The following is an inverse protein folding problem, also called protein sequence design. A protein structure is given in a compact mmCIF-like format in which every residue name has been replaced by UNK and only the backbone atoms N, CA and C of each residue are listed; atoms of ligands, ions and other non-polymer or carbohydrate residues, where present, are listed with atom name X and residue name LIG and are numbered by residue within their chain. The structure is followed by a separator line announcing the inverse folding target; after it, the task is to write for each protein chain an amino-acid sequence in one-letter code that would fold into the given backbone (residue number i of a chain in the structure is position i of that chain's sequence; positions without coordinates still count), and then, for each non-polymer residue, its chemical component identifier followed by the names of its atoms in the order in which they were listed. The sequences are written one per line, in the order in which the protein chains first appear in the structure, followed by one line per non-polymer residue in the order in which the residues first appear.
data_IF_806652781346
#
_entry.id   IF_806652781346
#
_cell.length_a   1.000
_cell.length_b   1.000
_cell.length_c   1.000
_cell.angle_alpha   90.00
_cell.angle_beta   90.00
_cell.angle_gamma   90.00
#
_symmetry.space_group_name_H-M   'P 1'
#
loop_
_entity.id
_entity.type
_entity.pdbx_description
1 polymer ?
#
# COMPACT_ATOMS: atom_id res chain seq x y z
N UNK A 1 32.53 28.66 -60.63
CA UNK A 1 32.28 27.31 -60.21
C UNK A 1 32.56 27.04 -59.01
N UNK A 2 32.93 28.16 -57.78
CA UNK A 2 32.94 27.41 -56.00
C UNK A 2 31.20 27.57 -55.39
N UNK A 3 30.48 28.04 -56.20
CA UNK A 3 28.98 27.97 -55.36
C UNK A 3 28.37 26.99 -55.66
N UNK A 4 28.73 25.95 -56.61
CA UNK A 4 27.98 24.91 -56.55
C UNK A 4 28.48 23.21 -55.60
N UNK A 5 30.13 23.99 -55.09
CA UNK A 5 30.57 23.25 -54.65
C UNK A 5 30.57 23.19 -53.05
N UNK A 6 29.89 24.35 -52.61
CA UNK A 6 29.85 24.88 -50.98
C UNK A 6 28.07 24.14 -51.21
N UNK A 7 27.08 23.99 -51.97
CA UNK A 7 25.66 23.58 -51.75
C UNK A 7 25.52 22.25 -51.55
N UNK A 8 26.87 21.49 -52.59
CA UNK A 8 27.10 19.94 -52.26
C UNK A 8 27.46 19.60 -51.37
N UNK A 9 28.34 20.12 -50.06
CA UNK A 9 28.48 20.48 -49.06
C UNK A 9 27.65 20.40 -48.19
N UNK A 10 27.26 21.25 -48.41
CA UNK A 10 25.86 21.91 -47.08
C UNK A 10 24.56 20.53 -47.60
N UNK A 11 24.27 20.22 -48.23
CA UNK A 11 23.56 18.86 -48.30
C UNK A 11 23.58 17.87 -48.19
N UNK A 12 25.32 17.61 -48.33
CA UNK A 12 25.88 16.14 -47.43
C UNK A 12 25.84 16.28 -46.05
N UNK A 13 26.77 17.77 -45.19
CA UNK A 13 25.97 17.39 -44.16
C UNK A 13 24.92 17.43 -43.51
N UNK A 14 23.61 17.84 -44.27
CA UNK A 14 22.54 17.83 -44.00
C UNK A 14 21.73 16.64 -43.71
N UNK A 15 22.11 15.83 -44.79
CA UNK A 15 21.98 14.33 -44.76
C UNK A 15 22.54 13.22 -44.06
N UNK A 16 23.95 13.96 -43.34
CA UNK A 16 24.73 13.01 -42.81
C UNK A 16 24.47 13.71 -40.96
N UNK A 17 23.48 14.48 -40.81
CA UNK A 17 23.10 14.89 -39.91
C UNK A 17 21.66 14.45 -39.38
N UNK A 18 20.55 14.03 -41.08
CA UNK A 18 20.03 13.62 -40.56
C UNK A 18 19.89 12.08 -39.80
N UNK A 19 20.49 11.42 -40.85
CA UNK A 19 21.05 10.20 -40.27
C UNK A 19 21.22 10.17 -39.42
N UNK A 20 22.30 10.56 -38.59
CA UNK A 20 22.49 10.45 -37.26
C UNK A 20 21.75 10.98 -36.40
N UNK A 21 20.72 11.73 -36.50
CA UNK A 21 19.90 12.39 -35.75
C UNK A 21 18.49 10.76 -35.80
N UNK A 22 18.57 10.00 -36.90
CA UNK A 22 17.18 8.87 -37.13
C UNK A 22 18.07 7.69 -36.39
N UNK A 23 19.84 7.68 -36.77
CA UNK A 23 20.19 6.53 -36.02
C UNK A 23 20.34 6.32 -33.87
N UNK A 24 20.17 7.83 -33.87
CA UNK A 24 20.45 8.10 -32.50
C UNK A 24 19.08 7.59 -32.17
N UNK A 25 17.76 8.28 -32.30
CA UNK A 25 16.87 8.13 -32.07
C UNK A 25 16.17 6.62 -32.07
N UNK A 26 16.96 6.00 -33.44
CA UNK A 26 16.38 4.51 -33.26
C UNK A 26 17.13 3.68 -32.41
N UNK A 27 18.54 4.05 -31.94
CA UNK A 27 19.37 3.49 -31.12
C UNK A 27 18.59 3.80 -29.58
N UNK A 28 18.06 4.50 -29.09
CA UNK A 28 16.94 4.43 -28.15
C UNK A 28 16.35 3.59 -27.67
N UNK A 29 16.84 2.72 -26.40
CA UNK A 29 15.98 1.82 -25.81
C UNK A 29 14.47 2.00 -26.39
N UNK A 30 13.67 1.80 -26.45
CA UNK A 30 12.32 1.68 -26.59
C UNK A 30 12.27 2.13 -24.86
N UNK A 31 11.58 3.03 -24.15
CA UNK A 31 11.09 3.15 -22.86
C UNK A 31 10.61 2.33 -23.00
N UNK A 32 10.86 1.32 -21.75
CA UNK A 32 10.23 0.29 -21.55
C UNK A 32 8.73 0.29 -20.99
N UNK A 33 7.84 0.05 -21.39
CA UNK A 33 6.19 0.54 -21.15
C UNK A 33 6.09 0.13 -19.81
N UNK A 34 6.27 1.03 -18.60
CA UNK A 34 5.94 0.71 -17.76
C UNK A 34 4.32 0.20 -17.28
N UNK A 35 4.26 -0.78 -17.52
CA UNK A 35 2.56 -1.53 -17.42
C UNK A 35 1.91 -0.68 -16.27
N UNK A 36 0.81 -0.23 -16.34
CA UNK A 36 0.57 0.28 -15.90
C UNK A 36 -0.98 -0.13 -14.93
N UNK A 37 -1.11 -0.38 -13.65
CA UNK A 37 -2.39 -0.82 -13.33
C UNK A 37 -3.56 -0.04 -13.57
N UNK A 38 -4.64 -1.20 -13.95
CA UNK A 38 -5.68 -0.58 -14.82
C UNK A 38 -7.24 -0.47 -13.88
N UNK A 39 -7.82 0.23 -13.41
CA UNK A 39 -8.58 0.62 -13.03
C UNK A 39 -10.12 -0.11 -13.24
N UNK A 40 -10.47 -1.28 -12.39
CA UNK A 40 -11.59 -2.04 -12.49
C UNK A 40 -12.62 -1.84 -12.03
N UNK A 41 -12.76 -0.29 -10.67
CA UNK A 41 -13.94 0.03 -10.06
C UNK A 41 -13.87 0.61 -9.13
N UNK A 42 -14.59 1.03 -8.58
CA UNK A 42 -15.28 2.01 -7.17
C UNK A 42 -16.29 0.99 -6.68
N UNK A 43 -16.14 1.36 -5.10
CA UNK A 43 -17.53 0.78 -4.35
C UNK A 43 -17.93 1.60 -3.16
N UNK A 44 -18.69 2.48 -3.60
CA UNK A 44 -19.01 3.20 -2.40
C UNK A 44 -19.77 2.14 -0.88
N UNK A 45 -18.97 1.81 0.00
CA UNK A 45 -19.66 0.96 1.14
C UNK A 45 -20.12 2.15 2.26
N UNK A 46 -21.71 1.49 2.32
CA UNK A 46 -22.07 2.21 3.37
C UNK A 46 -22.84 1.37 4.22
N UNK A 47 -22.52 1.91 5.87
CA UNK A 47 -23.40 1.04 6.98
C UNK A 47 -23.81 1.91 8.01
N UNK A 48 -25.41 1.52 8.41
CA UNK A 48 -25.97 2.35 9.38
C UNK A 48 -25.13 1.20 10.74
N UNK A 49 -23.78 1.58 11.31
CA UNK A 49 -23.34 0.98 12.31
C UNK A 49 -22.60 1.90 13.62
N UNK A 50 -22.83 1.54 14.71
CA UNK A 50 -21.59 2.72 15.66
C UNK A 50 -20.15 2.84 15.44
N UNK A 51 -19.99 0.87 14.64
CA UNK A 51 -18.49 1.40 14.24
C UNK A 51 -17.76 1.65 13.28
N UNK A 52 -18.63 1.59 12.27
CA UNK A 52 -18.54 1.63 10.79
C UNK A 52 -17.86 3.39 10.59
N UNK A 53 -16.60 3.41 9.99
CA UNK A 53 -15.48 4.19 9.30
C UNK A 53 -14.41 4.14 9.61
N UNK A 54 -13.46 4.90 9.49
CA UNK A 54 -12.15 5.18 10.45
C UNK A 54 -11.44 3.89 9.57
N UNK A 55 -11.44 3.64 8.38
CA UNK A 55 -10.49 1.97 7.81
C UNK A 55 -9.37 2.36 7.23
N UNK A 56 -8.73 2.10 8.16
CA UNK A 56 -6.92 2.11 8.09
C UNK A 56 -6.30 0.73 7.25
N UNK A 57 -6.81 -0.17 6.98
CA UNK A 57 -6.45 -1.56 6.62
C UNK A 57 -7.49 -2.61 5.94
N UNK A 58 -7.02 -3.39 5.24
CA UNK A 58 -8.26 -4.64 5.06
C UNK A 58 -7.17 -5.76 4.19
N UNK A 59 -7.78 -6.69 4.22
CA UNK A 59 -7.49 -7.99 3.73
C UNK A 59 -8.56 -8.94 2.67
N UNK A 60 -7.92 -8.93 1.70
CA UNK A 60 -9.02 -9.79 1.09
C UNK A 60 -8.69 -11.76 0.85
N UNK A 61 -9.51 -12.25 0.77
CA UNK A 61 -9.45 -13.78 0.99
C UNK A 61 -10.81 -14.23 -0.22
N UNK A 62 -10.52 -15.72 0.23
CA UNK A 62 -11.48 -16.51 -0.56
C UNK A 62 -11.88 -15.83 -2.01
N UNK A 63 -10.97 -15.76 -2.75
CA UNK A 63 -11.28 -15.14 -3.97
C UNK A 63 -11.50 -14.04 -4.41
N UNK A 64 -11.50 -12.94 -3.39
CA UNK A 64 -12.21 -11.87 -3.74
C UNK A 64 -13.57 -11.66 -3.57
N UNK A 65 -14.03 -12.64 -2.46
CA UNK A 65 -15.47 -13.16 -2.16
C UNK A 65 -15.67 -12.82 0.01
N UNK A 66 -14.34 -12.44 0.19
CA UNK A 66 -14.40 -11.97 1.90
C UNK A 66 -12.96 -10.77 2.44
N UNK A 67 -13.44 -10.54 3.07
CA UNK A 67 -12.83 -9.20 3.39
C UNK A 67 -12.71 -8.98 4.84
N UNK A 68 -11.42 -8.85 5.38
CA UNK A 68 -11.11 -8.68 6.54
C UNK A 68 -10.82 -7.42 6.74
N UNK A 69 -11.55 -6.04 7.24
CA UNK A 69 -11.15 -4.65 7.32
C UNK A 69 -10.68 -4.18 8.96
N UNK A 70 -10.08 -3.30 9.36
CA UNK A 70 -9.42 -2.40 10.35
C UNK A 70 -10.06 -1.41 10.48
N UNK A 71 -10.67 -0.85 11.66
CA UNK A 71 -10.95 0.71 11.83
C UNK A 71 -9.52 1.47 12.85
N UNK A 72 -9.23 2.42 12.70
CA UNK A 72 -8.02 3.29 13.22
C UNK A 72 -8.57 3.27 15.04
N UNK A 73 -10.29 2.85 15.45
CA UNK A 73 -10.72 2.93 16.46
C UNK A 73 -10.71 1.16 17.03
N UNK A 74 -9.78 0.73 16.94
CA UNK A 74 -9.40 -0.79 17.34
C UNK A 74 -10.89 -1.47 16.83
N UNK A 75 -11.36 -1.82 15.74
CA UNK A 75 -12.71 -2.59 15.66
C UNK A 75 -12.26 -3.40 14.24
N UNK A 76 -12.48 -4.59 14.33
CA UNK A 76 -11.78 -5.55 13.08
C UNK A 76 -13.20 -6.67 12.76
N UNK A 77 -13.49 -6.18 11.38
CA UNK A 77 -14.67 -6.67 10.77
C UNK A 77 -13.93 -7.68 9.49
N UNK A 78 -15.08 -8.67 10.05
CA UNK A 78 -15.34 -9.66 8.31
C UNK A 78 -16.56 -9.27 7.56
N UNK A 79 -16.17 -8.79 5.91
CA UNK A 79 -17.30 -9.30 5.49
C UNK A 79 -17.58 -10.23 4.70
N UNK A 80 -18.51 -10.59 3.94
CA UNK A 80 -18.25 -10.75 2.51
C UNK A 80 -19.09 -10.05 1.41
N UNK A 81 -17.81 -9.77 0.05
CA UNK A 81 -18.36 -9.15 -1.01
C UNK A 81 -18.91 -10.78 -2.02
N UNK A 82 -19.72 -9.46 -2.57
CA UNK A 82 -20.72 -9.98 -4.00
C UNK A 82 -20.26 -9.68 -4.95
N UNK A 83 -20.25 -9.75 -6.09
CA UNK A 83 -19.30 -9.77 -7.19
C UNK A 83 -20.49 -9.59 -8.44
N UNK A 84 -20.73 -8.67 -8.96
CA UNK A 84 -21.13 -8.86 -11.05
C UNK A 84 -19.95 -8.47 -11.89
N UNK A 85 -20.04 -9.11 -12.58
CA UNK A 85 -19.19 -9.14 -13.46
C UNK A 85 -17.98 -8.81 -12.79
N UNK A 86 -17.22 -9.31 -12.38
CA UNK A 86 -16.05 -9.22 -11.38
C UNK A 86 -15.71 -8.20 -10.69
N UNK A 87 -16.82 -7.20 -10.47
CA UNK A 87 -16.51 -6.13 -9.90
C UNK A 87 -17.69 -6.09 -8.50
N UNK A 88 -17.34 -5.33 -7.81
CA UNK A 88 -17.91 -5.33 -6.03
C UNK A 88 -19.25 -4.42 -6.74
N UNK A 89 -20.45 -5.52 -6.09
CA UNK A 89 -21.88 -5.11 -6.11
C UNK A 89 -22.28 -4.69 -4.84
N UNK A 90 -21.72 -5.69 -4.04
CA UNK A 90 -22.06 -5.40 -2.22
C UNK A 90 -21.44 -5.96 -1.29
N UNK A 91 -20.81 -5.35 -0.29
CA UNK A 91 -20.80 -5.85 0.70
C UNK A 91 -21.60 -5.72 2.04
N UNK A 92 -21.58 -7.29 2.90
CA UNK A 92 -22.08 -7.34 4.05
C UNK A 92 -21.36 -8.08 5.51
N UNK A 93 -21.48 -7.37 6.27
CA UNK A 93 -20.74 -7.52 7.49
C UNK A 93 -20.78 -9.00 8.41
N UNK A 94 -20.01 -9.68 8.73
CA UNK A 94 -20.64 -10.63 9.50
C UNK A 94 -20.21 -10.82 10.53
N UNK A 95 -18.87 -10.52 10.70
CA UNK A 95 -18.76 -10.43 12.68
C UNK A 95 -17.91 -8.96 13.09
N UNK A 96 -18.25 -8.00 13.92
CA UNK A 96 -17.49 -6.86 14.06
C UNK A 96 -16.95 -6.97 15.67
N UNK A 97 -15.65 -6.81 15.57
CA UNK A 97 -15.09 -7.25 17.19
C UNK A 97 -14.14 -6.15 17.83
N UNK A 98 -14.43 -5.33 18.89
CA UNK A 98 -13.57 -4.43 19.53
C UNK A 98 -11.92 -5.32 19.97
N UNK A 99 -11.05 -4.87 19.31
CA UNK A 99 -9.67 -5.36 19.63
C UNK A 99 -9.40 -5.53 21.22
N UNK A 100 -9.00 -6.84 21.85
CA UNK A 100 -8.59 -6.34 23.50
C UNK A 100 -7.19 -6.20 23.68
N UNK A 101 -6.35 -5.35 25.05
CA UNK A 101 -5.66 -5.10 25.48
C UNK A 101 -4.68 -6.81 25.77
N UNK A 102 -3.46 -6.51 25.85
CA UNK A 102 -3.27 -8.22 26.91
C UNK A 102 -3.60 -8.20 28.24
N UNK A 103 -4.24 -7.16 29.26
CA UNK A 103 -4.83 -7.14 29.83
C UNK A 103 -6.60 -7.98 30.27
N UNK A 104 -6.77 -7.83 28.53
CA UNK A 104 -7.98 -8.03 28.25
C UNK A 104 -9.43 -7.11 28.12
N UNK A 105 -8.84 -6.10 28.31
CA UNK A 105 -9.48 -5.16 28.54
C UNK A 105 -9.87 -4.39 26.65
N UNK A 106 -11.24 -3.91 26.44
CA UNK A 106 -11.33 -3.05 25.41
C UNK A 106 -10.01 -1.87 24.86
N UNK A 107 -9.56 -2.13 23.87
CA UNK A 107 -9.00 -0.79 23.29
C UNK A 107 -9.16 0.46 23.20
N UNK A 108 -9.05 1.36 23.30
CA UNK A 108 -9.72 2.67 22.74
C UNK A 108 -9.02 3.67 22.88
N UNK A 109 -8.86 5.10 22.39
CA UNK A 109 -8.24 5.88 22.76
C UNK A 109 -6.92 6.09 21.77
N UNK A 110 -5.85 6.57 22.50
CA UNK A 110 -4.40 6.07 21.76
C UNK A 110 -3.48 5.03 21.99
N UNK A 111 -3.99 3.91 22.83
CA UNK A 111 -4.26 3.04 23.06
C UNK A 111 -4.43 2.13 21.98
N UNK A 112 -5.71 2.32 21.38
CA UNK A 112 -6.11 1.46 20.21
C UNK A 112 -6.22 1.79 18.99
N UNK A 113 -5.72 3.53 18.55
CA UNK A 113 -5.23 3.53 17.50
C UNK A 113 -4.60 2.75 16.69
N UNK A 114 -5.17 2.03 15.80
CA UNK A 114 -4.77 0.64 15.14
C UNK A 114 -4.96 1.12 13.69
N UNK A 115 -3.97 0.57 12.72
CA UNK A 115 -3.67 1.27 11.71
C UNK A 115 -3.23 0.11 10.61
N UNK A 116 -2.18 -0.19 10.62
CA UNK A 116 -2.02 -1.92 9.68
C UNK A 116 -2.57 -3.26 10.33
N UNK A 117 -2.82 -3.46 9.28
CA UNK A 117 -3.24 -5.21 9.56
C UNK A 117 -2.55 -6.36 8.48
N UNK A 118 -2.11 -7.55 9.16
CA UNK A 118 -1.38 -8.43 8.07
C UNK A 118 -2.09 -9.71 9.31
N UNK A 119 -2.59 -11.04 8.10
CA UNK A 119 -3.23 -12.14 8.52
C UNK A 119 -2.38 -13.18 7.87
N UNK A 120 -1.44 -13.92 8.93
CA UNK A 120 -0.90 -15.05 8.69
C UNK A 120 -1.23 -16.02 8.37
N UNK A 121 -0.58 -17.46 7.48
CA UNK A 121 -1.05 -18.22 6.81
C UNK A 121 -2.03 -18.70 8.60
N UNK A 122 -1.67 -18.99 9.19
CA UNK A 122 -2.04 -19.84 10.56
C UNK A 122 -3.36 -19.21 10.73
N UNK A 123 -3.93 -17.98 10.12
CA UNK A 123 -5.11 -17.12 10.79
C UNK A 123 -4.89 -16.45 11.54
N UNK A 124 -3.73 -16.21 12.32
CA UNK A 124 -3.27 -15.40 13.02
C UNK A 124 -3.48 -13.91 12.68
N UNK A 125 -3.16 -12.56 13.46
CA UNK A 125 -3.93 -11.48 13.07
C UNK A 125 -2.18 -10.64 13.94
N UNK A 126 -1.82 -10.24 12.84
CA UNK A 126 -1.30 -8.56 13.49
C UNK A 126 -1.47 -7.44 13.03
N UNK A 127 -0.88 -6.66 14.36
CA UNK A 127 -2.15 -5.15 14.02
C UNK A 127 -0.71 -4.32 14.79
N UNK A 128 -0.32 -3.09 13.54
CA UNK A 128 0.23 -2.20 14.44
C UNK A 128 -0.75 -0.87 14.84
N UNK A 129 -0.11 -0.46 15.63
CA UNK A 129 -0.90 0.51 16.65
C UNK A 129 0.09 2.04 16.27
N UNK A 130 -0.72 2.85 16.21
CA UNK A 130 -0.04 4.86 15.67
C UNK A 130 0.25 4.99 17.43
N UNK A 131 -0.82 5.52 17.96
CA UNK A 131 -0.61 6.27 19.13
C UNK A 131 0.73 5.51 20.47
N UNK A 132 0.16 4.30 20.62
CA UNK A 132 0.99 3.58 21.44
C UNK A 132 2.05 2.72 20.72
N UNK A 133 2.60 3.02 19.55
CA UNK A 133 3.54 2.57 18.63
C UNK A 133 4.18 1.18 18.60
N UNK A 134 3.60 0.29 18.16
CA UNK A 134 3.39 -1.39 18.63
C UNK A 134 3.00 -2.09 17.58
N UNK A 135 3.31 -3.29 17.55
CA UNK A 135 2.34 -4.13 17.05
C UNK A 135 1.89 -5.29 17.98
N UNK A 136 0.71 -6.24 17.74
CA UNK A 136 0.49 -6.99 18.77
C UNK A 136 -0.30 -8.40 17.81
N UNK A 137 -0.01 -9.06 17.89
CA UNK A 137 -0.45 -10.49 17.44
C UNK A 137 -1.42 -10.71 18.54
N UNK A 138 -3.03 -11.55 17.65
CA UNK A 138 -4.59 -12.05 17.99
C UNK A 138 -4.24 -12.87 17.32
N UNK A 139 -4.06 -14.56 18.37
CA UNK A 139 -4.50 -15.88 17.57
C UNK A 139 -6.24 -15.81 16.98
N UNK A 140 -6.71 -15.18 17.66
CA UNK A 140 -8.04 -15.11 17.39
C UNK A 140 -8.80 -13.50 17.15
N UNK A 141 -9.30 -13.18 16.43
CA UNK A 141 -10.32 -11.44 16.86
C UNK A 141 -10.59 -11.26 17.80
N UNK A 142 -11.39 -12.20 18.69
CA UNK A 142 -11.82 -11.49 20.00
C UNK A 142 -10.88 -11.73 21.33
N UNK A 143 -9.65 -12.13 20.82
CA UNK A 143 -8.40 -12.74 22.15
C UNK A 143 -8.31 -12.01 22.43
N UNK A 144 -7.14 -12.00 23.64
CA UNK A 144 -6.49 -11.22 23.83
C UNK A 144 -5.11 -10.68 23.18
N UNK A 145 -4.42 -9.37 23.04
CA UNK A 145 -3.66 -8.96 22.25
C UNK A 145 -2.52 -10.02 23.03
N UNK A 146 -0.85 -10.63 22.26
CA UNK A 146 -0.08 -10.91 22.33
C UNK A 146 0.95 -9.18 21.77
N UNK A 147 1.48 -8.60 22.92
CA UNK A 147 2.77 -7.22 22.13
C UNK A 147 3.69 -8.04 21.86
N UNK A 148 4.13 -7.99 20.08
CA UNK A 148 5.50 -8.22 20.07
C UNK A 148 6.42 -7.29 21.06
N UNK A 149 7.83 -7.71 20.96
CA UNK A 149 9.27 -6.95 21.50
C UNK A 149 8.98 -5.69 20.61
N UNK A 150 8.95 -4.37 21.77
CA UNK A 150 8.72 -2.98 21.34
C UNK A 150 10.66 -2.40 20.74
N UNK A 151 11.12 -2.08 19.77
CA UNK A 151 12.34 -1.37 19.67
C UNK A 151 12.08 -0.18 20.10
N UNK A 152 13.20 0.02 20.88
CA UNK A 152 13.94 1.54 21.42
C UNK A 152 13.09 3.00 20.49
N UNK A 153 13.24 2.27 19.00
CA UNK A 153 13.29 3.40 18.04
C UNK A 153 11.85 3.49 18.37
N UNK A 154 11.54 2.60 18.73
CA UNK A 154 9.43 2.96 18.14
C UNK A 154 8.54 3.99 19.37
N UNK A 155 9.88 4.15 20.16
CA UNK A 155 9.32 5.18 21.05
C UNK A 155 9.54 6.39 20.95
N UNK A 156 10.51 6.83 19.65
CA UNK A 156 11.14 7.79 19.80
C UNK A 156 10.29 8.00 18.00
N UNK A 157 9.49 7.28 17.49
CA UNK A 157 8.33 7.80 16.04
C UNK A 157 7.64 8.89 16.80
N UNK A 158 7.26 9.66 15.65
CA UNK A 158 6.16 10.65 16.11
C UNK A 158 4.71 10.33 16.61
N UNK A 159 4.06 10.98 17.90
CA UNK A 159 2.82 10.38 18.28
C UNK A 159 1.99 9.83 17.13
N UNK A 160 1.59 10.79 16.35
CA UNK A 160 0.80 10.84 15.36
C UNK A 160 2.14 10.68 13.69
N UNK A 161 1.41 9.71 12.67
CA UNK A 161 2.52 9.01 11.36
C UNK A 161 3.46 8.86 11.82
N UNK A 162 2.98 7.23 12.90
CA UNK A 162 4.15 6.01 13.11
C UNK A 162 3.83 4.89 12.19
N UNK A 163 3.26 3.61 13.04
CA UNK A 163 3.34 2.78 12.49
C UNK A 163 1.90 2.06 11.78
N UNK A 164 1.70 3.19 10.35
CA UNK A 164 0.63 2.98 9.33
C UNK A 164 0.50 1.84 8.64
N UNK A 165 2.16 1.45 8.09
CA UNK A 165 2.05 0.09 7.47
C UNK A 165 2.49 -1.08 8.11
N UNK A 166 1.67 -2.34 8.32
CA UNK A 166 2.18 -3.67 7.93
C UNK A 166 1.88 -4.76 7.67
N UNK A 167 2.59 -5.18 6.57
CA UNK A 167 3.04 -6.55 5.67
C UNK A 167 3.74 -7.57 6.33
N UNK A 168 3.21 -8.89 5.75
CA UNK A 168 3.51 -10.10 5.85
C UNK A 168 4.03 -10.86 5.02
N UNK A 169 5.45 -11.48 4.49
CA UNK A 169 5.80 -12.19 3.39
C UNK A 169 5.59 -13.50 3.55
N UNK A 170 5.66 -14.56 2.60
CA UNK A 170 5.52 -16.22 2.77
C UNK A 170 6.37 -16.89 3.51
N UNK A 171 7.14 -16.06 4.20
CA UNK A 171 7.75 -16.77 4.97
C UNK A 171 7.52 -16.49 6.72
N UNK A 172 6.49 -15.73 6.83
CA UNK A 172 5.63 -15.24 7.50
C UNK A 172 6.46 -14.06 8.57
N UNK A 173 7.57 -13.52 8.10
CA UNK A 173 8.25 -12.50 8.71
C UNK A 173 7.42 -10.98 8.17
N UNK A 174 6.98 -10.26 9.54
CA UNK A 174 6.06 -9.08 9.48
C UNK A 174 7.24 -7.92 8.92
N UNK A 175 6.49 -7.16 8.29
CA UNK A 175 7.32 -5.90 6.98
C UNK A 175 6.27 -4.51 7.46
N UNK A 176 6.65 -3.64 8.71
CA UNK A 176 6.46 -2.09 9.09
C UNK A 176 7.19 -1.17 9.12
N UNK A 177 6.94 0.21 8.82
CA UNK A 177 7.66 1.18 8.27
C UNK A 177 6.99 2.69 8.97
N UNK A 178 7.37 3.15 9.49
CA UNK A 178 6.82 4.52 9.54
C UNK A 178 6.13 5.71 8.54
N UNK A 179 4.83 6.54 8.73
CA UNK A 179 4.14 7.54 7.83
C UNK A 179 5.23 8.41 7.61
N UNK A 180 5.68 9.01 8.49
CA UNK A 180 6.48 10.25 8.75
C UNK A 180 7.79 10.65 9.50
N UNK A 181 9.00 9.70 9.00
CA UNK A 181 10.12 9.27 10.24
C UNK A 181 10.99 8.68 9.17
N UNK A 182 12.13 9.58 9.08
CA UNK A 182 13.33 9.18 8.22
C UNK A 182 14.69 8.52 8.72
N UNK A 183 15.47 8.03 8.21
CA UNK A 183 16.96 7.73 8.94
C UNK A 183 17.51 8.37 8.99
N UNK A 184 19.12 8.42 9.14
CA UNK A 184 20.21 9.41 8.72
C UNK A 184 20.30 9.61 7.72
N UNK A 185 19.97 8.98 6.63
CA UNK A 185 19.95 9.00 5.43
C UNK A 185 18.45 9.85 4.75
N UNK A 186 18.05 10.38 5.28
CA UNK A 186 16.52 10.54 4.63
C UNK A 186 15.73 9.77 4.20
N UNK A 187 16.14 8.41 4.27
CA UNK A 187 15.15 7.09 3.61
C UNK A 187 14.16 6.74 4.59
N UNK A 188 13.13 5.86 4.53
CA UNK A 188 12.02 5.50 4.96
C UNK A 188 13.00 3.73 5.52
N UNK A 189 12.94 4.01 7.03
CA UNK A 189 13.48 2.39 7.73
C UNK A 189 11.98 1.69 7.33
N UNK A 190 12.91 0.24 7.04
CA UNK A 190 11.86 -0.72 6.92
C UNK A 190 12.21 -1.81 8.37
N UNK A 191 11.28 -2.06 9.15
CA UNK A 191 11.58 -2.73 10.25
C UNK A 191 11.37 -3.71 10.04
N UNK A 192 11.50 -5.39 10.20
CA UNK A 192 11.15 -6.61 9.99
C UNK A 192 11.28 -7.75 11.23
N UNK A 193 10.34 -8.19 11.46
CA UNK A 193 10.21 -9.18 12.68
C UNK A 193 10.33 -10.72 11.99
N UNK A 194 11.37 -11.13 12.47
CA UNK A 194 11.28 -12.61 11.89
C UNK A 194 10.75 -13.83 12.73
N UNK A 195 9.45 -13.41 13.62
CA UNK A 195 9.27 -14.33 14.54
C UNK A 195 10.12 -14.46 16.46
N UNK A 196 11.37 -13.90 16.02
CA UNK A 196 12.08 -13.89 17.40
C UNK A 196 12.79 -12.94 18.04
N UNK A 197 12.87 -12.09 16.68
CA UNK A 197 13.75 -10.46 16.76
C UNK A 197 13.45 -9.92 15.70
N UNK A 198 13.23 -8.24 15.88
CA UNK A 198 13.32 -7.04 14.77
C UNK A 198 14.33 -6.61 14.51
N UNK A 199 14.38 -6.45 13.35
CA UNK A 199 15.47 -6.04 12.25
C UNK A 199 15.36 -4.53 11.59
N UNK A 200 16.81 -4.23 10.98
CA UNK A 200 16.26 -3.32 9.71
C UNK A 200 16.75 -3.59 8.47
N UNK A 201 16.30 -4.44 8.06
CA UNK A 201 16.76 -5.07 6.41
C UNK A 201 17.12 -4.29 5.19
N UNK A 202 16.47 -3.08 5.55
CA UNK A 202 16.65 -1.96 4.39
C UNK A 202 15.88 -0.49 4.66
N UNK A 203 15.94 0.54 4.17
CA UNK A 203 14.94 1.61 4.03
C UNK A 203 14.59 1.87 2.30
N UNK A 204 13.82 2.45 1.76
CA UNK A 204 12.74 2.94 0.79
C UNK A 204 13.27 4.16 0.56
N UNK A 205 13.53 4.98 -0.84
CA UNK A 205 13.49 6.23 -0.79
C UNK A 205 12.27 6.57 -0.80
N UNK A 206 11.95 7.94 -0.03
CA UNK A 206 10.85 8.76 -0.04
C UNK A 206 10.84 9.28 -1.48
N UNK A 207 9.89 9.66 -2.49
CA UNK A 207 9.50 10.23 -3.43
C UNK A 207 8.50 10.86 -3.45
N UNK A 208 8.71 12.22 -3.82
CA UNK A 208 7.60 13.48 -3.59
C UNK A 208 6.87 13.66 -2.52
N UNK A 209 6.00 14.27 -2.25
CA UNK A 209 5.06 14.54 -1.26
C UNK A 209 4.48 12.95 -0.16
N UNK A 210 4.26 12.24 -1.60
CA UNK A 210 3.69 10.83 -0.84
C UNK A 210 4.32 10.02 0.30
N UNK A 211 3.41 10.32 1.38
CA UNK A 211 3.78 9.47 2.61
C UNK A 211 3.45 7.94 2.65
N UNK A 212 3.48 6.59 2.58
CA UNK A 212 3.31 5.72 3.29
C UNK A 212 1.96 5.42 4.01
N UNK A 213 0.97 4.99 3.71
CA UNK A 213 -0.16 4.42 4.68
C UNK A 213 -0.38 2.82 4.87
N UNK A 214 -0.04 2.16 3.72
CA UNK A 214 -0.24 0.66 4.33
C UNK A 214 0.89 -0.22 2.86
N UNK A 215 0.63 -1.53 3.41
CA UNK A 215 1.72 -2.15 2.53
C UNK A 215 1.47 -3.67 1.94
N UNK A 216 1.64 -4.53 1.30
CA UNK A 216 1.58 -6.38 1.05
C UNK A 216 2.36 -6.38 0.51
N UNK A 217 2.47 -7.86 0.69
CA UNK A 217 3.24 -9.07 -0.29
C UNK A 217 2.18 -9.69 -1.08
N UNK A 218 2.32 -9.30 -2.12
CA UNK A 218 1.85 -9.86 -3.54
C UNK A 218 1.60 -11.59 -3.26
N UNK A 219 1.03 -12.33 -4.00
CA UNK A 219 1.07 -13.46 -4.00
C UNK A 219 1.87 -13.83 -4.56
N UNK A 220 2.83 -13.18 -5.64
CA UNK A 220 4.00 -12.77 -6.51
C UNK A 220 5.65 -12.89 -5.78
N UNK A 221 4.81 -12.70 -4.85
CA UNK A 221 6.24 -12.78 -3.48
C UNK A 221 6.76 -11.34 -3.93
N UNK A 222 6.27 -10.03 -4.43
CA UNK A 222 6.94 -8.77 -4.46
C UNK A 222 6.14 -7.77 -3.43
N UNK A 223 6.99 -6.62 -2.71
CA UNK A 223 6.79 -5.98 -1.91
C UNK A 223 5.72 -4.86 -2.84
N UNK A 224 4.51 -4.45 -2.07
CA UNK A 224 3.95 -3.36 -2.46
C UNK A 224 3.42 -2.56 -1.81
N UNK A 225 3.78 -0.90 -1.77
CA UNK A 225 3.52 0.06 -0.82
C UNK A 225 2.56 1.09 -1.59
N UNK A 226 1.57 0.88 -1.26
CA UNK A 226 0.40 2.47 -1.11
C UNK A 226 0.82 3.63 -0.38
N UNK A 227 0.80 4.73 -0.74
CA UNK A 227 1.30 6.01 -0.41
C UNK A 227 0.44 7.09 -0.51
N UNK A 228 0.02 7.87 0.30
CA UNK A 228 -0.82 8.90 0.09
C UNK A 228 -0.18 10.36 0.25
N UNK A 229 -0.78 11.52 -0.74
CA UNK A 229 -0.71 13.06 -0.51
C UNK A 229 -1.60 14.07 -0.62
N UNK A 230 -1.73 14.82 0.56
CA UNK A 230 -3.15 15.60 0.79
C UNK A 230 -2.79 16.67 0.20
N UNK A 231 -3.54 17.37 -1.12
CA UNK A 231 -3.25 18.48 -1.59
C UNK A 231 -4.86 19.67 -1.59
N UNK A 232 -4.69 20.81 -2.01
CA UNK A 232 -5.92 21.44 -1.55
C UNK A 232 -7.19 20.88 -2.58
N UNK A 233 -6.64 20.04 -3.86
CA UNK A 233 -7.56 19.72 -4.12
C UNK A 233 -8.28 18.27 -3.95
N UNK A 234 -7.71 18.19 -2.72
CA UNK A 234 -7.97 16.52 -2.27
C UNK A 234 -7.06 15.36 -2.29
N UNK A 235 -6.63 14.54 -1.77
CA UNK A 235 -6.14 13.20 -1.81
C UNK A 235 -5.30 12.20 -3.59
N UNK A 236 -4.09 12.07 -2.96
CA UNK A 236 -3.37 11.32 -4.33
C UNK A 236 -3.08 10.11 -3.93
N UNK A 237 -3.45 8.93 -4.57
CA UNK A 237 -2.62 8.08 -4.15
C UNK A 237 -1.75 6.99 -4.94
N UNK A 238 -0.69 6.90 -4.87
CA UNK A 238 0.43 5.91 -4.98
C UNK A 238 0.54 4.44 -4.58
N UNK A 239 0.79 3.90 -6.22
CA UNK A 239 1.21 2.01 -5.55
C UNK A 239 2.42 2.00 -6.59
N UNK A 240 3.31 2.04 -5.48
CA UNK A 240 4.80 1.50 -5.98
C UNK A 240 5.23 -0.06 -5.64
N UNK A 241 5.71 -0.91 -6.38
CA UNK A 241 6.55 -2.01 -6.47
C UNK A 241 7.77 -2.29 -6.49
N UNK A 242 8.61 -3.39 -5.11
CA UNK A 242 9.86 -3.87 -5.84
C UNK A 242 9.71 -5.02 -5.87
N UNK A 243 10.97 -5.72 -6.01
CA UNK A 243 11.66 -7.42 -6.52
C UNK A 243 12.02 -7.27 -5.20
N UNK A 244 12.18 -8.49 -4.26
CA UNK A 244 12.67 -8.25 -3.17
C UNK A 244 13.74 -9.60 -3.27
N UNK A 245 14.80 -9.06 -2.91
CA UNK A 245 16.25 -10.18 -3.28
C UNK A 245 16.73 -10.11 -1.97
N UNK A 246 17.81 -11.20 -1.47
CA UNK A 246 18.91 -11.21 -0.66
C UNK A 246 19.62 -9.47 -0.37
N UNK A 247 19.50 -9.04 -0.97
CA UNK A 247 20.59 -7.83 -1.11
C UNK A 247 19.75 -6.58 -0.77
N UNK A 248 18.40 -6.40 -1.07
CA UNK A 248 17.58 -6.00 -0.80
C UNK A 248 16.28 -5.50 -1.77
N UNK A 249 15.47 -3.96 -1.73
CA UNK A 249 14.08 -3.76 -2.41
C UNK A 249 15.13 -3.98 -3.98
N UNK A 250 14.87 -3.91 -4.89
CA UNK A 250 15.71 -3.35 -6.53
C UNK A 250 14.24 -3.32 -7.35
N UNK A 251 13.97 -3.31 -8.84
CA UNK A 251 13.04 -2.22 -9.41
C UNK A 251 12.05 -1.75 -9.23
N UNK A 252 12.34 -0.99 -8.27
CA UNK A 252 11.37 0.06 -8.31
C UNK A 252 10.37 0.71 -9.52
N UNK A 253 9.44 0.49 -9.29
CA UNK A 253 8.37 0.66 -10.09
C UNK A 253 6.54 1.20 -9.71
N UNK A 254 6.56 2.39 -10.30
CA UNK A 254 5.04 2.90 -9.64
C UNK A 254 4.00 2.43 -10.80
N UNK A 255 3.34 1.46 -10.36
CA UNK A 255 1.77 0.81 -10.89
C UNK A 255 0.82 2.14 -11.15
N UNK A 256 0.78 2.81 -10.31
CA UNK A 256 -0.78 3.77 -10.23
C UNK A 256 -0.15 4.72 -9.43
N UNK A 257 -0.40 6.38 -9.92
CA UNK A 257 -0.34 7.44 -9.48
C UNK A 257 -1.27 8.65 -10.37
N UNK A 258 -2.63 8.48 -8.77
CA UNK A 258 -3.86 9.52 -9.33
C UNK A 258 -3.13 11.13 -9.23
N UNK A 259 -4.58 11.30 -9.87
CA UNK A 259 -4.60 13.29 -9.29
C UNK A 259 -5.42 13.33 -8.12
N UNK A 260 -4.85 15.04 -8.14
CA UNK A 260 -5.93 14.99 -6.76
C UNK A 260 -7.47 14.76 -6.61
N UNK A 261 -7.98 14.35 -5.95
CA UNK A 261 -9.20 14.01 -5.57
C UNK A 261 -10.30 13.18 -6.65
N UNK A 262 -9.00 12.41 -7.29
CA UNK A 262 -9.53 10.64 -7.92
C UNK A 262 -10.20 9.66 -7.15
N UNK A 263 -9.85 9.50 -5.87
CA UNK A 263 -10.07 9.03 -4.64
C UNK A 263 -10.13 9.36 -3.47
N UNK A 264 -11.01 8.81 -2.52
CA UNK A 264 -10.56 9.92 -1.23
C UNK A 264 -9.56 9.33 -0.55
N UNK A 265 -9.46 9.36 0.66
CA UNK A 265 -8.27 8.97 1.40
C UNK A 265 -8.08 7.46 1.56
N UNK A 266 -7.33 7.05 0.27
CA UNK A 266 -7.07 5.37 0.59
C UNK A 266 -5.93 5.27 1.30
N UNK A 267 -6.09 4.91 2.88
CA UNK A 267 -5.34 4.74 3.36
C UNK A 267 -4.53 2.69 3.52
N UNK A 268 -6.11 1.31 3.70
CA UNK A 268 -5.58 0.36 3.60
C UNK A 268 -5.42 -0.48 1.97
N UNK A 269 -4.64 -1.66 2.22
CA UNK A 269 -4.03 -2.09 1.03
C UNK A 269 -4.12 -3.53 1.31
N UNK A 270 -4.62 -4.24 0.35
CA UNK A 270 -4.65 -6.01 -0.04
C UNK A 270 -4.23 -6.12 -1.63
N UNK A 271 -3.16 -6.75 -1.65
CA UNK A 271 -2.62 -7.49 -3.55
C UNK A 271 -3.18 -8.92 -3.25
N UNK A 272 -3.74 -9.62 -4.19
CA UNK A 272 -4.76 -10.88 -4.45
C UNK A 272 -4.54 -11.30 -5.37
N UNK A 273 -5.25 -12.33 -5.86
CA UNK A 273 -5.28 -12.87 -7.02
C UNK A 273 -6.48 -13.07 -6.98
N UNK A 274 -7.29 -12.75 -8.76
CA UNK A 274 -8.37 -13.50 -8.33
C UNK A 274 -8.79 -14.78 -9.47
N UNK A 275 -9.89 -14.95 -9.41
CA UNK A 275 -10.02 -16.82 -10.09
C UNK A 275 -9.83 -17.09 -11.56
N UNK A 276 -9.36 -15.94 -12.14
CA UNK A 276 -8.21 -16.02 -13.63
C UNK A 276 -7.03 -16.15 -13.45
N UNK A 277 -6.56 -15.76 -12.28
CA UNK A 277 -4.78 -15.87 -12.42
C UNK A 277 -4.58 -14.11 -12.17
N UNK A 278 -5.77 -13.14 -12.43
CA UNK A 278 -5.06 -11.49 -12.49
C UNK A 278 -4.73 -11.26 -11.29
N UNK A 279 -3.65 -10.83 -10.74
CA UNK A 279 -3.37 -9.78 -9.63
C UNK A 279 -4.04 -8.36 -9.38
N UNK A 280 -4.54 -8.58 -8.19
CA UNK A 280 -5.30 -7.12 -8.02
C UNK A 280 -4.85 -6.27 -6.73
N UNK A 281 -5.04 -4.91 -6.75
CA UNK A 281 -4.80 -4.03 -5.68
C UNK A 281 -6.37 -3.67 -4.97
N UNK A 282 -6.58 -4.21 -3.67
CA UNK A 282 -8.13 -3.85 -3.32
C UNK A 282 -7.53 -2.72 -2.10
N UNK A 283 -8.15 -1.76 -2.27
CA UNK A 283 -7.88 -0.43 -1.34
C UNK A 283 -9.05 -0.02 -0.88
N UNK A 284 -8.72 0.76 0.67
CA UNK A 284 -9.89 0.98 1.44
C UNK A 284 -9.42 2.66 1.88
N UNK A 285 -10.51 3.77 1.37
CA UNK A 285 -10.57 4.77 1.82
C UNK A 285 -11.05 5.22 3.51
N UNK A 286 -10.35 5.83 4.34
CA UNK A 286 -10.64 6.36 5.27
C UNK A 286 -11.51 7.69 5.39
N UNK A 287 -12.65 7.37 5.70
CA UNK A 287 -13.65 8.71 6.00
C UNK A 287 -13.45 9.65 6.76
N UNK A 288 -12.05 9.77 7.96
CA UNK A 288 -11.95 10.31 8.57
C UNK A 288 -12.90 10.44 9.81
N UNK A 289 -14.06 9.62 9.80
CA UNK A 289 -15.48 10.02 10.15
C UNK A 289 -15.91 11.54 9.79
N UNK A 290 -15.63 12.21 8.85
CA UNK A 290 -16.00 13.10 7.99
C UNK A 290 -17.41 13.31 7.15
N UNK A 291 -18.09 14.18 6.96
CA UNK A 291 -19.22 13.79 6.26
C UNK A 291 -18.92 13.84 5.11
N UNK A 292 -18.11 14.53 4.20
CA UNK A 292 -17.56 15.52 3.31
C UNK A 292 -16.79 13.81 2.57
N UNK A 293 -16.49 12.98 3.24
CA UNK A 293 -15.35 11.60 2.97
C UNK A 293 -16.69 10.42 2.62
N UNK A 294 -15.84 9.70 2.07
CA UNK A 294 -16.53 7.90 2.03
C UNK A 294 -15.76 6.85 2.10
N UNK A 295 -16.52 6.31 2.33
CA UNK A 295 -15.71 4.36 2.75
C UNK A 295 -16.02 4.34 1.12
N UNK A 296 -14.68 3.90 0.61
CA UNK A 296 -14.52 3.44 -0.61
C UNK A 296 -13.54 2.24 -0.78
N UNK A 297 -14.16 1.22 -1.41
CA UNK A 297 -13.33 0.07 -2.22
C UNK A 297 -13.00 0.57 -3.49
N UNK A 298 -11.84 0.54 -3.70
CA UNK A 298 -10.75 0.42 -4.75
C UNK A 298 -10.54 -0.08 -5.51
N UNK A 299 -10.37 -0.78 -6.85
CA UNK A 299 -9.61 -2.34 -7.20
C UNK A 299 -8.94 -1.59 -8.65
N UNK A 300 -7.79 -2.17 -8.54
CA UNK A 300 -6.83 -2.02 -9.75
C UNK A 300 -6.29 -3.27 -10.19
N UNK A 301 -6.40 -3.63 -11.60
CA UNK A 301 -5.35 -4.93 -12.04
C UNK A 301 -4.28 -4.50 -11.89
N UNK A 302 -3.68 -5.05 -11.59
CA UNK A 302 -1.64 -4.97 -11.58
C UNK A 302 -1.39 -5.76 -12.60
N UNK A 303 -0.23 -4.87 -13.24
CA UNK A 303 0.78 -6.07 -14.22
C UNK A 303 1.63 -7.03 -13.61
N UNK A 304 1.95 -7.43 -14.25
CA UNK A 304 2.95 -9.32 -13.73
C UNK A 304 4.18 -8.27 -13.86
#
# INVERSE_FOLDING_TARGET
MRRRSALKLILAFAAAAGLAAAAFAASRPAAAVTAKAQYLGSYTWTLKQPWFGGFSALKISAGGREMTVLSDRATLVTTSIQRKQGQISGVTARTAHGLRASTGKMLSGFAGDSEGLAIAPDGSRYISFEGAARVARYRRPEGRAKVLPRPAAFRKLPVNKSLETLAIDARGDLYTLPEQAFDQNGQIPVWRWNGRRWSRPFSLPPSGGFLPVDADFGPDGRFYLLERDLTFLGFRSRLRRWDMTAAGPVNETVLLQTGPGTHDNLEGLSVWTDDTGRLRATMVSDDNFLPLQRTELVEYALPL
#
